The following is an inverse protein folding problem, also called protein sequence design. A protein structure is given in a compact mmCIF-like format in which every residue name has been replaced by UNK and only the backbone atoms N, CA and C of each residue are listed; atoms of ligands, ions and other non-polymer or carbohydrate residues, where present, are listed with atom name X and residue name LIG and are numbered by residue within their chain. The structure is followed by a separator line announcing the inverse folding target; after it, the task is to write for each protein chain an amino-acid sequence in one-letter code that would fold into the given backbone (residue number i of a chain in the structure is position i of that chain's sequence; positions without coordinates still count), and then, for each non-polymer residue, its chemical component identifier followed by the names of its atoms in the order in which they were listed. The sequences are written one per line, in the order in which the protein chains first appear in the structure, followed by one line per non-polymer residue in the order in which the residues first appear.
data_IF_993219965816
#
_entry.id   IF_993219965816
#
_cell.length_a   1.000
_cell.length_b   1.000
_cell.length_c   1.000
_cell.angle_alpha   90.00
_cell.angle_beta   90.00
_cell.angle_gamma   90.00
#
_symmetry.space_group_name_H-M   'P 1'
#
loop_
_entity.id
_entity.type
_entity.pdbx_description
1 polymer ?
#
# COMPACT_ATOMS: atom_id res chain seq x y z
N UNK A 1 -5.04 12.88 -7.47
CA UNK A 1 -6.82 12.73 -6.50
C UNK A 1 -6.60 11.67 -5.88
N UNK A 2 -6.88 11.70 -4.74
CA UNK A 2 -6.44 10.97 -3.41
C UNK A 2 -7.91 10.04 -3.32
N UNK A 3 -7.59 8.84 -4.05
CA UNK A 3 -8.52 7.73 -3.98
C UNK A 3 -9.08 6.90 -2.32
N UNK A 4 -8.27 6.81 -1.58
CA UNK A 4 -8.30 7.01 -0.27
C UNK A 4 -8.64 7.50 0.20
N UNK A 5 -9.11 9.26 0.11
CA UNK A 5 -9.65 9.64 0.86
C UNK A 5 -10.61 10.19 0.43
N UNK A 6 -11.06 10.09 -1.00
CA UNK A 6 -12.79 10.36 -1.51
C UNK A 6 -13.11 8.68 -0.53
N UNK A 7 -12.89 7.56 -0.77
CA UNK A 7 -13.30 6.40 0.03
C UNK A 7 -13.60 6.61 1.12
N UNK A 8 -12.45 7.14 1.94
CA UNK A 8 -12.86 7.68 3.73
C UNK A 8 -14.59 8.82 3.57
N UNK A 9 -14.23 9.92 2.96
CA UNK A 9 -15.25 10.75 2.69
C UNK A 9 -16.75 9.64 2.43
N UNK A 10 -16.73 8.94 1.38
CA UNK A 10 -17.55 7.79 1.19
C UNK A 10 -18.66 7.25 2.42
N UNK A 11 -16.96 6.43 3.04
CA UNK A 11 -17.87 5.61 4.27
C UNK A 11 -17.86 6.71 5.21
N UNK A 12 -17.73 7.61 5.45
CA UNK A 12 -18.05 8.85 7.01
C UNK A 12 -19.46 9.25 6.19
N UNK A 13 -19.98 9.82 4.78
CA UNK A 13 -21.07 10.26 4.90
C UNK A 13 -22.32 9.33 4.53
N UNK A 14 -21.85 7.79 4.76
CA UNK A 14 -22.69 6.93 4.33
C UNK A 14 -22.13 5.63 4.92
N UNK A 15 -21.70 5.53 6.34
CA UNK A 15 -21.71 4.34 7.04
C UNK A 15 -22.33 3.19 6.53
N UNK A 16 -23.67 3.31 6.61
CA UNK A 16 -24.66 2.00 6.06
C UNK A 16 -24.88 1.39 5.09
N UNK A 17 -23.92 1.86 3.89
CA UNK A 17 -24.41 1.77 2.86
C UNK A 17 -23.21 0.43 2.54
N UNK A 18 -23.89 -0.18 1.69
CA UNK A 18 -23.23 -1.63 1.53
C UNK A 18 -21.84 -1.36 0.38
N UNK A 19 -21.78 -0.86 0.01
CA UNK A 19 -20.34 -0.32 -0.53
C UNK A 19 -19.26 0.36 0.45
N UNK A 20 -19.95 1.03 1.41
CA UNK A 20 -18.95 1.62 2.52
C UNK A 20 -18.21 0.53 3.55
N UNK A 21 -19.43 -0.51 3.49
CA UNK A 21 -18.85 -1.53 4.22
C UNK A 21 -17.84 -2.71 3.46
N UNK A 22 -18.13 -2.73 2.36
CA UNK A 22 -17.11 -3.24 1.00
C UNK A 22 -15.70 -2.27 0.68
N UNK A 23 -16.06 -0.97 0.85
CA UNK A 23 -14.64 -0.40 0.73
C UNK A 23 -13.74 -0.66 1.85
N UNK A 24 -14.55 -0.43 3.29
CA UNK A 24 -13.74 -0.80 4.41
C UNK A 24 -13.20 -2.03 4.46
N UNK A 25 -13.63 -3.26 4.20
CA UNK A 25 -13.00 -4.17 4.17
C UNK A 25 -11.69 -4.43 3.13
N UNK A 26 -11.43 -4.21 2.16
CA UNK A 26 -11.23 -3.76 0.68
C UNK A 26 -9.64 -3.19 1.49
N UNK A 27 -10.23 -2.26 2.82
CA UNK A 27 -8.77 -1.10 2.85
C UNK A 27 -7.93 -2.19 4.00
N UNK A 28 -8.66 -2.65 5.02
CA UNK A 28 -8.55 -3.33 6.21
C UNK A 28 -7.37 -4.68 5.78
N UNK A 29 -8.45 -5.63 4.73
CA UNK A 29 -7.14 -6.54 4.07
C UNK A 29 -6.10 -5.94 3.51
N UNK A 30 -5.81 -4.51 2.55
CA UNK A 30 -4.55 -4.24 1.62
C UNK A 30 -3.73 -3.91 3.15
N UNK A 31 -4.33 -3.67 4.00
CA UNK A 31 -3.22 -3.29 5.09
C UNK A 31 -2.62 -4.34 5.88
N UNK A 32 -3.49 -5.34 6.11
CA UNK A 32 -2.77 -6.51 6.72
C UNK A 32 -2.51 -7.67 5.77
N UNK A 33 -2.58 -7.55 4.39
CA UNK A 33 -2.39 -8.38 3.61
C UNK A 33 -2.44 -9.94 3.64
N UNK A 34 -3.83 -9.27 4.11
CA UNK A 34 -4.90 -10.57 4.18
C UNK A 34 -5.78 -11.29 2.48
N UNK A 35 -6.49 -11.83 2.79
CA UNK A 35 -6.88 -12.13 1.64
C UNK A 35 -8.54 -11.37 1.56
N UNK A 36 -8.87 -11.07 0.38
CA UNK A 36 -10.28 -10.27 0.08
C UNK A 36 -10.80 -10.82 -1.28
N UNK A 37 -12.46 -10.96 -1.34
CA UNK A 37 -13.25 -12.06 -2.02
C UNK A 37 -13.46 -10.73 -3.30
N UNK A 38 -12.78 -10.87 -4.37
CA UNK A 38 -12.65 -9.78 -4.91
C UNK A 38 -14.21 -10.03 -6.26
N UNK A 39 -14.71 -11.29 -5.91
CA UNK A 39 -16.36 -11.02 -6.36
C UNK A 39 -17.29 -9.83 -5.71
N UNK A 40 -17.07 -9.73 -4.65
CA UNK A 40 -17.50 -8.47 -4.00
C UNK A 40 -17.78 -7.46 -4.29
N UNK A 41 -16.77 -6.68 -5.03
CA UNK A 41 -16.68 -5.83 -6.03
C UNK A 41 -17.57 -5.74 -6.92
N UNK A 42 -18.21 -7.17 -7.40
CA UNK A 42 -19.38 -6.85 -8.56
C UNK A 42 -20.53 -6.65 -7.86
N UNK A 43 -20.71 -6.92 -6.88
CA UNK A 43 -21.57 -6.59 -6.06
C UNK A 43 -21.70 -5.03 -5.49
N UNK A 44 -20.77 -4.11 -6.01
CA UNK A 44 -20.99 -2.60 -6.17
C UNK A 44 -21.82 -2.04 -7.30
N UNK A 45 -22.19 -0.73 -6.88
CA UNK A 45 -22.80 -0.01 -8.15
C UNK A 45 -21.42 0.57 -8.81
N UNK A 46 -21.75 0.66 -10.29
CA UNK A 46 -20.74 1.17 -11.16
C UNK A 46 -19.41 2.30 -10.50
N UNK A 47 -20.05 3.65 -9.44
CA UNK A 47 -19.29 4.08 -8.50
C UNK A 47 -18.34 3.40 -8.10
N UNK A 48 -19.41 2.99 -6.90
CA UNK A 48 -18.53 1.97 -6.00
C UNK A 48 -17.02 0.89 -6.45
N UNK A 49 -17.57 0.30 -7.40
CA UNK A 49 -16.58 -0.55 -8.13
C UNK A 49 -15.58 0.60 -8.66
N UNK A 50 -15.62 1.49 -9.44
CA UNK A 50 -14.79 2.38 -10.28
C UNK A 50 -13.64 3.50 -8.66
N UNK A 51 -14.27 3.41 -7.94
CA UNK A 51 -13.57 4.03 -6.57
C UNK A 51 -12.51 2.99 -5.61
N UNK A 52 -13.50 1.56 -5.78
CA UNK A 52 -12.14 0.30 -5.26
C UNK A 52 -10.97 0.28 -5.85
N UNK A 53 -11.52 0.42 -7.35
CA UNK A 53 -10.43 0.12 -8.37
C UNK A 53 -9.32 0.87 -8.45
N UNK A 54 -9.93 2.55 -8.29
CA UNK A 54 -9.17 3.83 -7.72
C UNK A 54 -7.98 3.14 -6.65
N UNK A 55 -8.94 2.78 -5.23
CA UNK A 55 -8.31 2.45 -4.19
C UNK A 55 -7.10 1.85 -4.56
N UNK A 56 -7.12 0.41 -5.18
CA UNK A 56 -6.25 -0.83 -5.65
C UNK A 56 -5.04 0.24 -6.21
N UNK A 57 -5.25 1.27 -7.08
CA UNK A 57 -4.44 1.44 -8.11
C UNK A 57 -3.33 2.64 -7.42
N UNK A 58 -3.59 3.39 -6.12
CA UNK A 58 -3.22 4.07 -5.50
C UNK A 58 -2.25 3.58 -3.97
N UNK A 59 -2.76 2.55 -3.73
CA UNK A 59 -2.16 2.01 -3.08
C UNK A 59 -0.78 0.76 -3.47
N UNK A 60 -1.48 0.54 -4.28
CA UNK A 60 -0.04 -0.41 -5.24
C UNK A 60 0.97 0.29 -5.50
N UNK A 61 0.86 1.69 -5.80
CA UNK A 61 1.53 2.93 -5.33
C UNK A 61 2.50 3.18 -4.54
N UNK A 62 1.53 3.58 -3.53
CA UNK A 62 2.06 3.89 -2.14
C UNK A 62 2.97 3.11 -1.46
N UNK A 63 2.67 1.31 -1.89
CA UNK A 63 3.58 0.23 -1.50
C UNK A 63 4.59 0.36 -2.23
N UNK A 64 4.51 1.19 -3.39
CA UNK A 64 5.97 0.72 -4.35
C UNK A 64 6.82 1.51 -3.80
N UNK A 65 6.27 3.19 -3.45
CA UNK A 65 7.12 4.08 -2.61
C UNK A 65 7.62 4.08 -1.67
N UNK A 66 7.06 3.58 -1.06
CA UNK A 66 7.36 2.92 0.55
C UNK A 66 8.27 1.36 0.47
N UNK A 67 8.30 0.51 -0.43
CA UNK A 67 8.87 -0.65 -1.03
C UNK A 67 10.12 0.49 -1.68
N UNK A 68 10.51 1.24 -2.44
CA UNK A 68 11.13 1.73 -2.86
C UNK A 68 12.65 2.74 -1.75
N UNK A 69 11.65 3.31 -1.08
CA UNK A 69 12.58 3.31 0.01
C UNK A 69 13.35 2.45 0.79
N UNK A 70 12.82 1.28 1.60
CA UNK A 70 13.84 0.25 1.78
C UNK A 70 14.68 -0.61 1.08
N UNK A 71 14.57 -0.43 -0.18
CA UNK A 71 15.42 -0.94 -1.17
C UNK A 71 16.67 -0.15 -1.19
N UNK A 72 16.12 0.67 -1.34
CA UNK A 72 16.90 1.68 -1.52
C UNK A 72 17.95 2.18 -0.01
N UNK A 73 17.30 2.11 0.93
CA UNK A 73 18.20 2.04 2.46
C UNK A 73 19.19 0.65 2.28
N UNK A 74 18.64 -0.24 1.90
CA UNK A 74 19.31 -1.77 2.07
C UNK A 74 20.19 -1.66 0.83
N UNK A 75 20.01 -1.33 -0.28
CA UNK A 75 21.08 -0.99 -1.04
C UNK A 75 22.24 0.08 -0.82
N UNK A 76 21.85 1.00 -0.06
CA UNK A 76 22.96 2.00 0.58
C UNK A 76 23.70 1.12 1.66
N UNK A 77 23.00 0.62 2.54
CA UNK A 77 23.82 0.07 3.47
C UNK A 77 24.71 -1.20 3.02
N UNK A 78 24.41 -1.89 1.84
CA UNK A 78 24.98 -3.01 1.31
C UNK A 78 26.17 -2.26 0.84
N UNK A 79 26.00 -1.58 -0.29
CA UNK A 79 26.86 -0.44 -0.73
C UNK A 79 28.35 0.09 0.35
N UNK A 80 27.63 0.67 1.38
CA UNK A 80 28.51 1.00 2.43
C UNK A 80 29.50 0.38 3.08
N UNK A 81 29.14 -0.81 3.28
CA UNK A 81 29.94 -2.65 3.98
C UNK A 81 30.49 -2.60 2.90
N UNK A 82 30.47 -2.72 1.61
CA UNK A 82 31.01 -3.12 0.12
C UNK A 82 32.23 -2.10 0.50
N UNK A 83 32.15 -0.88 0.90
CA UNK A 83 33.18 0.19 0.99
C UNK A 83 34.38 0.18 1.78
N UNK A 84 33.54 -0.40 3.18
CA UNK A 84 34.63 -0.15 4.32
C UNK A 84 36.15 -1.10 3.93
N UNK A 85 36.85 0.17 4.22
CA UNK A 85 38.58 -0.49 3.79
C UNK A 85 38.63 -1.57 4.93
N UNK A 86 38.89 -2.72 4.73
CA UNK A 86 39.86 -3.59 5.28
C UNK A 86 40.63 -2.72 6.58
N UNK A 87 40.57 -3.07 8.40
CA UNK A 87 41.41 -2.58 8.73
C UNK A 87 42.72 -3.13 8.62
N UNK A 88 43.48 -1.58 8.27
CA UNK A 88 45.33 -1.59 8.45
C UNK A 88 45.58 -2.68 9.46
N UNK A 89 46.16 -3.52 9.14
CA UNK A 89 46.87 -4.99 9.64
C UNK A 89 47.96 -3.65 10.68
N UNK A 90 48.17 -4.24 11.48
CA UNK A 90 49.05 -3.47 12.68
C UNK A 90 50.89 -3.94 11.91
N UNK A 91 51.76 -3.33 12.11
CA UNK A 91 52.69 -3.59 11.98
C UNK A 91 53.94 -4.99 12.24
N UNK A 92 54.73 -5.33 11.50
CA UNK A 92 55.67 -4.86 12.34
C UNK A 92 57.04 -4.18 11.63
#
# INVERSE_FOLDING_TARGET
MNAIKEARRFIERQPDHPTARVLSRLVLALESSHSFELVTLYDLDYDGFQLALDILREWRLDRYYAGKAKLFDLSMQVNELALAPAPAAPAP
#
